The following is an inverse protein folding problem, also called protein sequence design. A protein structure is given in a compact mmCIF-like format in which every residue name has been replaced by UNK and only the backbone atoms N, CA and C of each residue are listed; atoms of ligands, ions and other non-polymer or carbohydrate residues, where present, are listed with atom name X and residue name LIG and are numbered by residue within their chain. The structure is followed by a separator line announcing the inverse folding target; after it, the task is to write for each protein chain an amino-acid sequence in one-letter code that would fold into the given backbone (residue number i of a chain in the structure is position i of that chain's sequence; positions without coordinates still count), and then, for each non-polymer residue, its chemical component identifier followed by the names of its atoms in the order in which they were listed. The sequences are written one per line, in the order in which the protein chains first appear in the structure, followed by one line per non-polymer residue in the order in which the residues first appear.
data_IF_070108550608
#
_entry.id   IF_070108550608
#
_cell.length_a   1.000
_cell.length_b   1.000
_cell.length_c   1.000
_cell.angle_alpha   90.00
_cell.angle_beta   90.00
_cell.angle_gamma   90.00
#
_symmetry.space_group_name_H-M   'P 1'
#
loop_
_entity.id
_entity.type
_entity.pdbx_description
1 polymer ?
#
# COMPACT_ATOMS: atom_id res chain seq x y z
N UNK A 1 -66.65 18.29 25.61
CA UNK A 1 -66.87 19.28 23.98
C UNK A 1 -65.33 19.33 24.87
N UNK A 2 -64.32 18.39 24.20
CA UNK A 2 -63.15 19.15 24.71
C UNK A 2 -62.33 17.63 23.32
N UNK A 3 -62.72 17.73 22.23
CA UNK A 3 -62.14 16.53 21.52
C UNK A 3 -61.87 17.64 20.23
N UNK A 4 -62.32 18.35 19.63
CA UNK A 4 -62.49 18.70 18.51
C UNK A 4 -61.59 20.13 17.93
N UNK A 5 -60.81 20.44 18.92
CA UNK A 5 -59.32 21.51 18.98
C UNK A 5 -57.87 20.64 18.75
N UNK A 6 -58.02 19.18 19.17
CA UNK A 6 -56.66 18.53 19.12
C UNK A 6 -56.54 18.14 17.38
N UNK A 7 -57.61 17.58 17.18
CA UNK A 7 -57.36 17.66 14.88
C UNK A 7 -56.90 18.67 14.42
N UNK A 8 -56.91 19.87 14.49
CA UNK A 8 -56.53 21.11 13.76
C UNK A 8 -54.83 21.67 13.96
N UNK A 9 -54.53 20.67 15.33
CA UNK A 9 -52.87 21.44 15.29
C UNK A 9 -52.27 20.32 14.83
N UNK A 10 -52.75 19.08 14.41
CA UNK A 10 -52.16 18.30 13.96
C UNK A 10 -51.74 18.52 12.10
N UNK A 11 -52.55 19.01 11.40
CA UNK A 11 -52.73 19.55 10.11
C UNK A 11 -51.71 21.02 10.13
N UNK A 12 -51.60 21.29 10.94
CA UNK A 12 -50.70 22.49 10.93
C UNK A 12 -49.35 22.16 10.76
N UNK A 13 -48.70 21.13 11.19
CA UNK A 13 -47.26 20.45 11.43
C UNK A 13 -46.86 19.90 9.93
N UNK A 14 -48.09 19.36 8.98
CA UNK A 14 -47.26 18.68 8.06
C UNK A 14 -46.84 19.64 6.13
N UNK A 15 -46.90 20.54 7.03
CA UNK A 15 -46.57 22.01 5.40
C UNK A 15 -45.18 22.67 5.73
N UNK A 16 -44.60 22.67 6.68
CA UNK A 16 -43.21 23.00 6.83
C UNK A 16 -41.82 21.83 6.53
N UNK A 17 -42.15 20.77 5.51
CA UNK A 17 -40.95 20.23 5.53
C UNK A 17 -40.45 20.20 3.41
N UNK A 18 -40.94 21.52 2.94
CA UNK A 18 -39.91 21.60 1.89
C UNK A 18 -39.05 22.32 2.13
N UNK A 19 -38.18 21.16 2.78
CA UNK A 19 -36.43 22.03 2.69
C UNK A 19 -36.39 21.74 0.44
N UNK A 20 -35.99 22.62 0.20
CA UNK A 20 -35.56 23.09 -0.59
C UNK A 20 -34.40 22.14 -0.76
N UNK A 21 -34.41 21.11 -2.09
CA UNK A 21 -33.32 20.31 -2.66
C UNK A 21 -32.00 21.12 -2.83
N UNK A 22 -31.04 20.43 -2.05
CA UNK A 22 -29.86 21.70 -2.02
C UNK A 22 -29.51 21.33 -4.04
N UNK A 23 -29.51 22.50 -4.68
CA UNK A 23 -29.17 22.51 -5.98
C UNK A 23 -27.61 22.07 -5.74
N UNK A 24 -27.54 21.52 -7.25
CA UNK A 24 -25.80 21.40 -7.14
C UNK A 24 -25.46 21.95 -8.36
N UNK A 25 -24.38 22.14 -8.27
CA UNK A 25 -23.98 22.77 -9.60
C UNK A 25 -23.91 22.20 -10.73
N UNK A 26 -24.03 22.13 -12.02
CA UNK A 26 -23.98 21.57 -13.32
C UNK A 26 -22.70 21.55 -13.53
N UNK A 27 -22.19 19.80 -13.47
CA UNK A 27 -20.97 20.19 -13.14
C UNK A 27 -20.09 18.91 -14.42
N UNK A 28 -19.02 18.92 -14.93
CA UNK A 28 -18.34 17.70 -15.27
C UNK A 28 -17.60 17.53 -14.82
N UNK A 29 -16.85 15.85 -15.18
CA UNK A 29 -15.63 15.33 -14.27
C UNK A 29 -15.54 14.49 -14.59
N UNK A 30 -14.16 13.76 -14.29
CA UNK A 30 -13.20 12.32 -14.60
C UNK A 30 -13.66 11.41 -14.06
N UNK A 31 -14.89 10.70 -15.08
CA UNK A 31 -15.49 9.36 -14.19
C UNK A 31 -14.25 8.14 -13.82
N UNK A 32 -14.30 7.57 -12.18
CA UNK A 32 -13.00 7.91 -11.02
C UNK A 32 -12.21 8.64 -10.54
N UNK A 33 -12.92 9.57 -10.43
CA UNK A 33 -11.81 10.68 -9.81
C UNK A 33 -12.72 11.07 -7.88
N UNK A 34 -13.90 10.33 -8.07
CA UNK A 34 -14.67 10.22 -7.13
C UNK A 34 -14.00 9.72 -5.56
N UNK A 35 -12.59 9.28 -5.81
CA UNK A 35 -12.34 8.13 -4.96
C UNK A 35 -11.53 9.42 -3.87
N UNK A 36 -10.95 9.02 -2.65
CA UNK A 36 -10.48 9.59 -1.51
C UNK A 36 -8.99 9.81 -2.28
N UNK A 37 -8.69 9.03 -3.13
CA UNK A 37 -7.38 9.15 -3.94
C UNK A 37 -8.06 9.42 -5.14
N UNK A 38 -7.85 9.96 -6.01
CA UNK A 38 -8.63 10.07 -7.37
C UNK A 38 -7.63 9.20 -8.30
N UNK A 39 -7.84 7.69 -8.05
CA UNK A 39 -6.60 6.47 -8.94
C UNK A 39 -7.33 5.78 -10.15
N UNK A 40 -6.20 5.40 -11.06
CA UNK A 40 -6.69 4.78 -11.89
C UNK A 40 -5.76 3.34 -11.78
N UNK A 41 -5.98 2.33 -12.22
CA UNK A 41 -4.38 1.43 -11.97
C UNK A 41 -4.77 1.11 -13.54
N UNK A 42 -3.35 0.79 -14.63
CA UNK A 42 -2.61 -0.19 -15.53
C UNK A 42 -1.67 -0.88 -14.82
N UNK A 43 -1.95 -2.14 -15.48
CA UNK A 43 -0.74 -2.83 -15.03
C UNK A 43 -0.03 -3.52 -16.19
N UNK A 44 1.11 -3.45 -16.39
CA UNK A 44 2.11 -3.60 -17.11
C UNK A 44 2.49 -5.19 -17.29
N UNK A 45 2.40 -5.71 -18.14
CA UNK A 45 3.16 -7.15 -18.46
C UNK A 45 3.87 -7.01 -19.40
N UNK A 46 4.23 -8.33 -20.03
CA UNK A 46 5.17 -8.40 -21.12
C UNK A 46 4.61 -8.17 -22.97
N UNK A 47 3.61 -7.83 -22.58
CA UNK A 47 2.82 -7.83 -23.92
C UNK A 47 2.33 -6.18 -23.92
N UNK A 48 2.47 -5.13 -25.08
CA UNK A 48 2.74 -3.96 -25.28
C UNK A 48 1.46 -3.66 -26.53
N UNK A 49 0.70 -3.12 -26.41
CA UNK A 49 0.62 -1.67 -26.09
C UNK A 49 -0.43 -2.36 -24.54
N UNK A 50 -0.68 -1.87 -23.60
CA UNK A 50 -1.59 -1.70 -22.47
C UNK A 50 -2.46 -0.56 -22.46
N UNK A 51 -3.77 -0.97 -22.31
CA UNK A 51 -4.77 0.40 -22.73
C UNK A 51 -5.54 0.38 -21.21
N UNK A 52 -5.98 1.78 -21.19
CA UNK A 52 -6.78 2.31 -20.19
C UNK A 52 -7.48 3.05 -20.26
N UNK A 53 -9.22 3.16 -20.73
CA UNK A 53 -10.02 3.77 -20.99
C UNK A 53 -10.46 4.51 -19.82
N UNK A 54 -10.77 6.13 -20.31
CA UNK A 54 -11.16 7.08 -19.00
C UNK A 54 -12.39 7.89 -19.75
N UNK A 55 -13.18 8.16 -19.31
CA UNK A 55 -14.40 8.78 -19.52
C UNK A 55 -15.06 10.03 -19.02
N UNK A 56 -15.48 11.13 -19.21
CA UNK A 56 -16.06 11.82 -18.51
C UNK A 56 -17.27 12.41 -18.40
N UNK A 57 -17.98 12.53 -17.63
CA UNK A 57 -19.36 12.37 -17.17
C UNK A 57 -20.08 13.94 -16.38
N UNK A 58 -21.41 13.75 -16.65
CA UNK A 58 -22.17 15.43 -16.16
C UNK A 58 -22.88 15.14 -15.14
N UNK A 59 -22.76 15.64 -14.30
CA UNK A 59 -23.76 15.99 -13.22
C UNK A 59 -25.47 15.52 -13.91
N UNK A 60 -25.24 15.92 -14.69
CA UNK A 60 -26.74 16.32 -15.67
C UNK A 60 -26.72 15.66 -17.09
N UNK A 61 -28.43 15.68 -17.39
CA UNK A 61 -28.20 15.56 -18.94
C UNK A 61 -28.04 16.68 -19.80
N UNK A 62 -26.92 16.56 -20.39
CA UNK A 62 -26.77 17.69 -21.32
C UNK A 62 -28.39 17.83 -22.39
N UNK A 63 -27.71 18.96 -22.86
CA UNK A 63 -29.00 19.41 -24.03
C UNK A 63 -28.46 19.55 -25.06
N UNK A 64 -26.98 19.60 -25.54
CA UNK A 64 -26.23 19.78 -26.88
C UNK A 64 -25.52 19.53 -26.49
N UNK A 65 -24.91 18.82 -27.83
CA UNK A 65 -23.52 18.22 -27.42
C UNK A 65 -22.04 19.13 -26.98
N UNK A 66 -21.30 18.68 -25.58
CA UNK A 66 -20.69 19.43 -25.11
C UNK A 66 -19.25 18.73 -25.40
N UNK A 67 -18.35 19.34 -25.94
CA UNK A 67 -17.02 18.94 -25.67
C UNK A 67 -16.19 19.07 -24.90
N UNK A 68 -15.28 18.01 -24.09
CA UNK A 68 -14.29 17.73 -22.96
C UNK A 68 -12.93 17.73 -23.62
N UNK A 69 -12.13 18.49 -23.38
CA UNK A 69 -10.43 18.03 -23.94
C UNK A 69 -9.50 17.93 -22.88
N UNK A 70 -9.68 16.78 -22.76
CA UNK A 70 -8.25 16.27 -21.34
C UNK A 70 -6.58 16.55 -21.80
N UNK A 71 -6.05 16.31 -21.22
CA UNK A 71 -4.80 16.77 -21.52
C UNK A 71 -3.64 16.10 -19.79
N UNK A 72 -2.60 15.72 -20.54
CA UNK A 72 -1.47 15.22 -19.35
C UNK A 72 -1.07 16.66 -18.32
N UNK A 73 -1.25 16.50 -17.24
CA UNK A 73 -0.78 17.43 -16.23
C UNK A 73 0.38 17.13 -15.65
N UNK A 74 1.45 17.55 -15.34
CA UNK A 74 2.75 16.84 -14.97
C UNK A 74 3.14 17.44 -13.92
N UNK A 75 2.44 18.95 -14.08
CA UNK A 75 2.48 20.05 -12.84
C UNK A 75 1.81 19.52 -11.39
N UNK A 76 0.83 18.40 -11.53
CA UNK A 76 -0.10 17.73 -10.39
C UNK A 76 0.55 16.58 -10.02
N UNK A 77 1.58 15.99 -10.35
CA UNK A 77 2.47 15.13 -9.82
C UNK A 77 2.99 15.56 -8.18
N UNK A 78 3.51 16.83 -7.94
CA UNK A 78 3.95 17.75 -6.91
C UNK A 78 2.54 17.45 -5.70
N UNK A 79 1.57 17.85 -6.22
CA UNK A 79 0.54 17.68 -5.33
C UNK A 79 0.09 16.33 -5.13
N UNK A 80 0.11 15.38 -5.88
CA UNK A 80 -0.14 13.62 -5.73
C UNK A 80 0.63 13.29 -4.76
N UNK A 81 2.08 13.32 -4.44
CA UNK A 81 2.69 13.26 -3.75
C UNK A 81 2.71 13.32 -2.56
N UNK A 82 2.00 15.19 -2.20
CA UNK A 82 2.33 15.81 -0.84
C UNK A 82 0.68 15.18 -0.88
N UNK A 83 0.12 15.33 -0.72
CA UNK A 83 -1.40 15.31 -0.87
C UNK A 83 -2.05 13.69 -0.46
N UNK A 84 -1.26 13.05 -0.91
CA UNK A 84 -1.53 11.38 -0.78
C UNK A 84 -0.60 10.51 0.04
N UNK A 85 0.69 11.14 0.43
CA UNK A 85 1.99 10.47 0.87
C UNK A 85 2.55 9.48 -0.22
N UNK A 86 2.30 9.82 -1.47
CA UNK A 86 2.66 8.62 -2.48
C UNK A 86 4.34 9.54 -2.68
N UNK A 87 4.70 8.66 -3.21
CA UNK A 87 6.06 9.07 -4.43
C UNK A 87 6.43 8.54 -5.93
N UNK A 88 4.80 9.13 -6.67
CA UNK A 88 4.45 9.17 -7.88
C UNK A 88 5.73 10.04 -8.71
N UNK A 89 6.38 9.20 -9.86
CA UNK A 89 7.21 10.27 -10.84
C UNK A 89 6.33 10.10 -12.32
N UNK A 90 5.95 10.96 -13.02
CA UNK A 90 5.63 10.66 -14.13
C UNK A 90 6.23 9.73 -15.06
N UNK A 91 5.55 9.17 -15.45
CA UNK A 91 6.14 7.99 -16.86
C UNK A 91 6.16 8.89 -18.36
N UNK A 92 7.61 8.52 -18.60
CA UNK A 92 8.13 9.64 -19.52
C UNK A 92 7.10 9.93 -20.65
N UNK A 93 7.46 10.21 -21.54
CA UNK A 93 6.15 10.68 -22.54
C UNK A 93 6.33 9.97 -23.63
N UNK A 94 7.78 9.34 -24.04
CA UNK A 94 8.02 8.22 -24.76
C UNK A 94 7.70 6.78 -24.58
N UNK A 95 7.01 6.40 -23.69
CA UNK A 95 6.05 5.21 -23.24
C UNK A 95 4.95 4.96 -23.46
N UNK A 96 4.36 6.13 -23.65
CA UNK A 96 2.68 6.40 -23.98
C UNK A 96 2.02 7.26 -24.76
N UNK A 97 1.32 6.77 -25.17
CA UNK A 97 -0.03 7.76 -26.07
C UNK A 97 -1.10 8.16 -25.38
N UNK A 98 -1.59 9.53 -25.53
CA UNK A 98 -2.90 9.46 -25.25
C UNK A 98 -4.08 9.26 -27.24
N UNK A 99 -4.68 8.59 -26.96
CA UNK A 99 -5.67 8.65 -27.95
C UNK A 99 -7.24 9.22 -27.88
N UNK A 100 -7.55 10.16 -28.85
CA UNK A 100 -8.68 10.61 -28.45
C UNK A 100 -9.26 11.72 -27.16
N UNK A 101 -8.40 12.33 -27.29
CA UNK A 101 -7.92 13.75 -26.42
C UNK A 101 -9.23 14.74 -26.47
N UNK A 102 -10.18 14.31 -27.34
CA UNK A 102 -11.46 15.62 -27.45
C UNK A 102 -12.54 14.68 -27.50
N UNK A 103 -13.11 14.78 -26.36
CA UNK A 103 -14.34 14.21 -26.35
C UNK A 103 -15.73 14.59 -26.41
N UNK A 104 -16.76 13.90 -26.87
CA UNK A 104 -18.20 14.50 -26.68
C UNK A 104 -19.18 13.79 -25.89
N UNK A 105 -19.56 14.76 -25.10
CA UNK A 105 -20.74 14.08 -24.41
C UNK A 105 -22.05 14.68 -25.14
N UNK A 106 -22.58 13.42 -25.70
CA UNK A 106 -23.63 13.75 -27.12
C UNK A 106 -25.18 14.29 -25.98
N UNK A 107 -26.04 15.18 -26.82
CA UNK A 107 -27.16 15.48 -26.60
C UNK A 107 -28.01 14.05 -25.85
N UNK A 108 -28.64 14.49 -24.37
CA UNK A 108 -29.60 13.51 -24.30
C UNK A 108 -28.66 12.82 -23.51
N UNK A 109 -27.85 12.73 -23.15
CA UNK A 109 -26.37 11.85 -22.26
C UNK A 109 -26.25 12.36 -21.23
N UNK A 110 -25.10 11.57 -20.21
CA UNK A 110 -24.60 12.24 -19.37
C UNK A 110 -22.75 11.64 -19.33
N UNK A 111 -22.86 11.13 -20.09
CA UNK A 111 -21.06 10.46 -20.15
C UNK A 111 -20.99 10.64 -21.45
N UNK A 112 -19.59 10.60 -22.11
CA UNK A 112 -18.74 11.10 -23.04
C UNK A 112 -19.31 9.37 -24.20
N UNK A 113 -19.35 9.38 -25.53
CA UNK A 113 -19.94 8.45 -26.26
C UNK A 113 -18.53 7.59 -26.44
N UNK A 114 -17.53 8.08 -26.84
CA UNK A 114 -15.60 7.06 -27.18
C UNK A 114 -15.20 7.78 -25.42
N UNK A 115 -14.06 6.92 -25.12
CA UNK A 115 -13.60 7.06 -23.83
C UNK A 115 -12.27 8.08 -24.65
N UNK A 116 -11.36 8.49 -23.85
CA UNK A 116 -10.13 8.71 -24.09
C UNK A 116 -9.63 7.60 -23.44
N UNK A 117 -8.38 7.06 -24.16
CA UNK A 117 -7.68 5.99 -24.30
C UNK A 117 -5.82 6.29 -23.74
N UNK A 118 -5.75 6.00 -22.69
CA UNK A 118 -4.12 5.95 -22.33
C UNK A 118 -3.50 4.93 -22.77
N UNK A 119 -2.73 4.72 -23.66
CA UNK A 119 -1.94 3.63 -24.95
C UNK A 119 -0.77 3.69 -24.41
N UNK A 120 -0.05 2.67 -23.33
CA UNK A 120 1.27 2.62 -22.55
C UNK A 120 1.78 1.89 -23.87
N UNK A 121 3.07 2.13 -24.91
CA UNK A 121 3.72 1.35 -25.96
C UNK A 121 4.76 0.34 -25.60
N UNK A 122 5.24 0.85 -24.47
CA UNK A 122 6.91 -0.02 -23.60
C UNK A 122 6.98 0.61 -22.81
N UNK A 123 8.43 -0.84 -21.90
CA UNK A 123 8.52 -0.03 -20.67
C UNK A 123 10.13 0.06 -20.32
N UNK A 124 10.58 -0.09 -21.19
CA UNK A 124 11.51 0.41 -22.22
C UNK A 124 12.28 1.48 -21.35
N UNK A 125 13.71 1.62 -21.05
CA UNK A 125 13.89 2.72 -19.45
C UNK A 125 13.33 3.13 -18.26
N UNK A 126 12.22 2.54 -17.59
CA UNK A 126 11.79 2.37 -16.36
C UNK A 126 12.44 1.51 -16.03
N UNK A 127 12.86 2.07 -14.13
CA UNK A 127 13.11 1.47 -13.33
C UNK A 127 12.57 0.68 -12.33
N UNK A 128 12.76 -0.04 -11.95
CA UNK A 128 12.43 -1.14 -10.72
C UNK A 128 12.21 0.00 -9.65
N UNK A 129 11.31 -0.68 -8.84
CA UNK A 129 10.48 0.16 -7.52
C UNK A 129 10.26 1.34 -7.78
N UNK A 130 9.95 2.12 -9.13
CA UNK A 130 9.87 3.74 -9.41
C UNK A 130 8.36 3.18 -9.41
N UNK A 131 7.45 4.28 -8.54
CA UNK A 131 6.13 4.50 -9.21
C UNK A 131 5.62 5.53 -10.18
N UNK A 132 5.74 5.30 -10.98
CA UNK A 132 5.14 5.78 -12.54
C UNK A 132 3.27 5.91 -12.08
N UNK A 133 3.06 7.27 -12.89
CA UNK A 133 2.27 7.87 -12.75
C UNK A 133 1.73 8.76 -14.29
N UNK A 134 0.77 8.97 -14.36
CA UNK A 134 0.19 10.30 -15.35
C UNK A 134 -1.05 10.55 -15.20
N UNK A 135 -0.83 11.67 -14.85
CA UNK A 135 -1.88 13.24 -14.15
C UNK A 135 -2.49 13.46 -15.44
N UNK A 136 -4.20 12.98 -15.32
CA UNK A 136 -4.73 13.25 -17.03
C UNK A 136 -6.00 14.49 -15.65
N UNK A 137 -6.25 15.90 -16.39
CA UNK A 137 -6.84 16.81 -16.35
C UNK A 137 -7.82 17.18 -17.01
N UNK A 138 -9.18 17.90 -16.93
CA UNK A 138 -9.72 18.47 -17.87
C UNK A 138 -9.09 19.94 -17.65
N UNK A 139 -8.81 19.81 -19.44
CA UNK A 139 -8.42 21.39 -19.90
C UNK A 139 -9.01 21.99 -19.86
N UNK A 140 -10.19 21.73 -21.09
CA UNK A 140 -11.43 22.96 -20.85
C UNK A 140 -13.11 21.82 -21.59
N UNK A 141 -13.74 22.72 -21.24
CA UNK A 141 -15.28 22.00 -21.27
C UNK A 141 -16.16 23.23 -22.33
N UNK A 142 -16.64 23.30 -23.13
CA UNK A 142 -17.80 23.66 -24.32
C UNK A 142 -18.46 24.23 -23.46
N UNK A 143 -19.18 25.11 -23.57
CA UNK A 143 -21.23 25.63 -22.65
C UNK A 143 -20.89 25.88 -21.81
N UNK A 144 -21.56 26.21 -20.47
CA UNK A 144 -22.19 26.75 -19.76
C UNK A 144 -21.76 25.82 -18.25
N UNK A 145 -21.49 23.98 -18.52
CA UNK A 145 -20.94 23.06 -17.79
C UNK A 145 -19.49 23.84 -17.05
N UNK A 146 -19.47 23.51 -15.48
CA UNK A 146 -18.23 23.65 -14.94
C UNK A 146 -17.63 22.79 -14.86
N UNK A 147 -16.27 22.85 -14.87
CA UNK A 147 -15.86 21.56 -14.28
C UNK A 147 -15.41 21.15 -12.90
N UNK A 148 -15.94 20.05 -12.14
CA UNK A 148 -15.79 19.84 -11.04
C UNK A 148 -14.40 20.00 -10.43
N UNK A 149 -13.96 20.87 -9.94
CA UNK A 149 -12.26 21.02 -9.32
C UNK A 149 -11.96 19.94 -8.65
N UNK A 150 -12.31 19.11 -7.74
CA UNK A 150 -11.81 18.39 -6.49
C UNK A 150 -11.96 16.73 -7.20
N UNK A 151 -12.92 17.15 -9.05
CA UNK A 151 -13.05 15.75 -9.47
C UNK A 151 -12.44 16.04 -11.17
N UNK A 152 -11.30 17.49 -11.27
CA UNK A 152 -10.60 17.53 -12.66
C UNK A 152 -9.72 16.58 -13.18
N UNK A 153 -8.85 15.93 -11.74
CA UNK A 153 -7.98 15.44 -12.27
C UNK A 153 -7.92 14.14 -11.69
N UNK A 154 -7.68 12.62 -12.71
CA UNK A 154 -7.20 11.52 -12.16
C UNK A 154 -5.85 10.89 -12.18
N UNK A 155 -5.09 10.36 -11.33
CA UNK A 155 -3.73 9.95 -11.69
C UNK A 155 -4.32 8.26 -11.93
N UNK A 156 -3.15 8.28 -13.38
CA UNK A 156 -3.10 6.63 -13.77
C UNK A 156 -1.90 6.52 -13.06
N UNK A 157 -2.27 5.26 -11.96
CA UNK A 157 -0.88 4.74 -11.30
C UNK A 157 -0.73 3.30 -12.56
N UNK A 158 1.40 3.45 -12.71
CA UNK A 158 1.29 2.59 -13.68
C UNK A 158 1.93 1.15 -13.19
N UNK A 159 1.16 0.09 -12.93
CA UNK A 159 1.56 -0.81 -11.86
C UNK A 159 2.90 -2.03 -13.08
N UNK A 160 3.27 -2.50 -12.08
CA UNK A 160 4.44 -3.32 -13.50
C UNK A 160 4.03 -5.21 -12.76
N UNK A 161 4.14 -5.87 -13.12
CA UNK A 161 4.44 -7.38 -12.47
C UNK A 161 5.87 -7.19 -12.27
N UNK A 162 6.32 -7.49 -10.84
CA UNK A 162 7.49 -7.57 -10.68
C UNK A 162 7.81 -8.74 -10.29
N UNK A 163 8.96 -9.27 -11.35
CA UNK A 163 9.39 -10.60 -11.06
C UNK A 163 10.68 -10.42 -10.51
N UNK A 164 10.47 -11.13 -9.14
CA UNK A 164 11.98 -11.06 -8.42
C UNK A 164 12.37 -12.12 -7.61
N UNK A 165 13.46 -12.27 -7.19
CA UNK A 165 13.92 -13.59 -6.67
C UNK A 165 12.82 -13.92 -5.11
N UNK A 166 12.49 -14.95 -4.75
CA UNK A 166 12.33 -15.27 -3.83
C UNK A 166 12.95 -16.51 -2.96
N UNK A 167 13.37 -16.66 -1.92
CA UNK A 167 13.99 -18.08 -1.66
C UNK A 167 12.89 -19.13 -1.04
N UNK A 168 13.07 -20.24 -1.10
CA UNK A 168 12.13 -21.17 -1.07
C UNK A 168 12.67 -21.86 0.78
N UNK A 169 11.72 -21.63 1.36
CA UNK A 169 11.78 -21.83 2.74
C UNK A 169 10.52 -23.52 2.97
N UNK A 170 9.98 -23.58 1.69
CA UNK A 170 9.05 -24.89 2.04
C UNK A 170 9.20 -26.22 2.85
N UNK A 171 10.93 -26.45 2.65
CA UNK A 171 11.35 -27.37 3.16
C UNK A 171 11.75 -27.29 4.81
N UNK A 172 13.13 -26.87 5.42
CA UNK A 172 14.08 -26.65 6.80
C UNK A 172 14.92 -25.46 6.42
N UNK A 173 14.42 -24.83 4.92
CA UNK A 173 15.54 -23.70 4.58
C UNK A 173 15.12 -22.17 5.66
N UNK A 174 16.41 -21.59 6.19
CA UNK A 174 16.22 -20.15 6.56
C UNK A 174 17.27 -19.82 6.79
N UNK A 175 17.17 -18.46 7.34
CA UNK A 175 18.60 -17.52 7.57
C UNK A 175 18.90 -17.23 8.74
N UNK A 176 20.03 -17.07 9.31
CA UNK A 176 21.02 -16.73 10.32
C UNK A 176 20.75 -15.53 9.85
N UNK A 177 21.03 -14.10 10.96
CA UNK A 177 21.44 -13.00 10.58
C UNK A 177 22.56 -12.43 11.80
N UNK A 178 23.21 -12.50 11.88
CA UNK A 178 24.35 -11.84 12.62
C UNK A 178 24.69 -10.25 12.72
N UNK A 179 24.10 -9.69 13.46
CA UNK A 179 23.52 -8.50 13.79
C UNK A 179 25.29 -7.39 14.09
N UNK A 180 25.47 -8.29 15.07
CA UNK A 180 27.26 -7.97 15.71
C UNK A 180 28.27 -8.64 14.72
N UNK A 181 28.12 -9.30 13.76
CA UNK A 181 29.26 -9.00 12.52
C UNK A 181 29.00 -7.77 11.18
N UNK A 182 29.76 -6.89 11.58
CA UNK A 182 29.44 -5.87 10.79
C UNK A 182 29.70 -4.60 11.10
N UNK A 183 29.09 -3.44 10.15
CA UNK A 183 29.45 -2.11 10.46
C UNK A 183 28.73 -1.65 11.66
N UNK A 184 29.01 -2.17 13.01
CA UNK A 184 28.45 -1.57 14.20
C UNK A 184 28.22 -0.49 14.72
N UNK A 185 29.17 0.55 14.15
CA UNK A 185 29.69 1.44 14.63
C UNK A 185 28.54 2.71 13.72
N UNK A 186 27.63 2.11 12.73
CA UNK A 186 27.12 3.47 12.54
C UNK A 186 25.16 3.70 12.90
N UNK A 187 25.19 2.32 13.53
CA UNK A 187 24.09 2.73 14.27
C UNK A 187 24.06 1.97 15.84
N UNK A 188 23.63 2.36 16.81
CA UNK A 188 23.59 1.70 18.66
C UNK A 188 22.44 0.35 18.19
N UNK A 189 22.76 -0.95 17.32
CA UNK A 189 21.97 -1.94 16.77
C UNK A 189 21.63 -2.32 18.51
N UNK A 190 22.09 -2.11 19.56
CA UNK A 190 21.98 -2.87 20.98
C UNK A 190 21.04 -1.90 22.04
N UNK A 191 20.63 -1.10 21.22
CA UNK A 191 19.66 -0.44 21.51
C UNK A 191 18.86 0.64 20.43
N UNK A 192 18.06 -0.06 19.38
CA UNK A 192 17.40 0.36 19.13
C UNK A 192 15.73 1.61 19.10
N UNK A 193 15.69 2.47 18.96
CA UNK A 193 14.72 3.15 19.87
C UNK A 193 13.29 2.89 19.19
N UNK A 194 13.67 2.38 17.65
CA UNK A 194 12.53 2.96 16.94
C UNK A 194 13.17 1.00 15.38
N UNK A 195 12.14 -0.17 15.43
CA UNK A 195 12.86 -0.82 14.53
C UNK A 195 11.35 -1.16 13.44
N UNK A 196 11.70 -1.69 12.27
CA UNK A 196 10.83 -2.25 11.71
C UNK A 196 11.08 -3.61 11.07
N UNK A 197 10.33 -4.74 11.38
CA UNK A 197 10.55 -5.95 10.15
C UNK A 197 9.58 -5.55 9.42
N UNK A 198 9.94 -5.88 7.87
CA UNK A 198 9.12 -6.02 6.89
C UNK A 198 9.55 -7.55 5.54
N UNK A 199 8.83 -8.32 5.47
CA UNK A 199 9.02 -9.60 4.27
C UNK A 199 8.00 -9.46 3.59
N UNK A 200 8.06 -10.02 1.85
CA UNK A 200 6.58 -10.30 1.43
C UNK A 200 7.03 -11.98 1.26
N UNK A 201 5.95 -12.57 1.77
CA UNK A 201 5.15 -14.03 2.23
C UNK A 201 4.52 -14.49 1.33
N UNK A 202 4.81 -15.84 0.48
CA UNK A 202 4.04 -16.76 -0.08
C UNK A 202 3.63 -17.94 0.56
N UNK A 203 2.61 -18.21 1.91
CA UNK A 203 2.47 -19.41 2.98
C UNK A 203 2.10 -20.30 1.67
N UNK A 204 2.51 -21.66 1.74
CA UNK A 204 2.34 -22.48 0.82
C UNK A 204 1.37 -23.65 1.55
N UNK A 205 1.58 -23.42 3.04
CA UNK A 205 0.56 -24.30 3.70
C UNK A 205 1.29 -23.94 5.42
N UNK A 206 0.32 -24.56 6.13
CA UNK A 206 0.64 -23.96 7.82
C UNK A 206 1.15 -25.42 7.54
N UNK A 207 2.12 -24.92 8.80
CA UNK A 207 3.60 -26.20 9.16
C UNK A 207 3.43 -26.01 10.44
N UNK A 208 4.34 -27.34 11.23
CA UNK A 208 4.55 -26.86 12.95
C UNK A 208 3.80 -26.40 13.86
N UNK A 209 4.27 -26.22 14.41
CA UNK A 209 3.77 -25.61 16.11
C UNK A 209 3.84 -23.83 15.54
N UNK A 210 4.24 -22.88 14.96
CA UNK A 210 3.90 -21.72 14.37
C UNK A 210 5.08 -21.82 13.20
N UNK A 211 4.84 -20.69 12.48
CA UNK A 211 5.24 -20.51 11.16
C UNK A 211 6.09 -18.82 11.67
N UNK A 212 7.45 -19.04 11.46
CA UNK A 212 7.95 -17.49 11.66
C UNK A 212 8.61 -17.10 10.52
N UNK A 213 7.83 -15.72 10.45
CA UNK A 213 8.56 -14.54 9.55
C UNK A 213 9.71 -14.33 9.69
N UNK A 214 10.13 -13.79 10.51
CA UNK A 214 11.24 -13.51 11.28
C UNK A 214 11.60 -12.37 12.56
N UNK A 215 12.74 -12.66 13.02
CA UNK A 215 13.03 -11.90 13.95
C UNK A 215 13.11 -12.77 15.34
N UNK A 216 13.27 -12.43 16.44
CA UNK A 216 14.10 -12.41 17.40
C UNK A 216 13.19 -13.23 18.86
N UNK A 217 13.19 -14.65 19.03
CA UNK A 217 12.34 -15.55 19.56
C UNK A 217 12.27 -14.87 21.08
N UNK A 218 10.95 -14.57 21.82
CA UNK A 218 11.14 -14.04 23.20
C UNK A 218 11.51 -12.51 23.56
N UNK A 219 11.71 -12.12 22.06
CA UNK A 219 12.11 -10.50 22.01
C UNK A 219 11.22 -9.80 21.32
N UNK A 220 11.18 -9.63 19.67
CA UNK A 220 10.84 -9.16 18.98
C UNK A 220 10.90 -9.74 17.91
N UNK A 221 9.52 -10.73 17.68
CA UNK A 221 9.39 -11.95 16.70
C UNK A 221 8.20 -11.99 16.02
N UNK A 222 7.77 -11.83 14.75
CA UNK A 222 7.13 -11.42 13.75
C UNK A 222 6.85 -13.04 13.32
N UNK A 223 5.26 -13.36 13.76
CA UNK A 223 5.03 -15.19 13.54
C UNK A 223 3.73 -15.29 13.01
N UNK A 224 3.16 -16.73 12.84
CA UNK A 224 1.65 -16.97 12.87
C UNK A 224 1.20 -17.62 14.36
N UNK A 225 0.47 -17.19 14.51
CA UNK A 225 -0.03 -18.01 15.54
C UNK A 225 -0.73 -19.35 15.30
N UNK A 226 -0.58 -20.04 16.29
CA UNK A 226 -1.00 -21.57 15.94
C UNK A 226 -2.27 -21.96 16.42
N UNK A 227 -2.44 -22.89 15.37
CA UNK A 227 -3.73 -23.98 15.43
C UNK A 227 -5.23 -23.36 14.81
N UNK A 228 -6.21 -22.58 15.72
CA UNK A 228 -7.24 -22.08 15.57
C UNK A 228 -7.04 -20.47 14.58
N UNK A 229 -6.18 -20.05 14.83
CA UNK A 229 -5.91 -19.11 14.29
C UNK A 229 -4.47 -18.89 12.96
N UNK A 230 -5.42 -19.49 12.15
CA UNK A 230 -4.51 -19.93 10.79
C UNK A 230 -4.33 -19.08 9.90
N UNK A 231 -3.48 -17.94 9.50
CA UNK A 231 -3.33 -17.10 8.77
C UNK A 231 -3.28 -15.50 9.70
N UNK A 232 -3.70 -15.77 10.81
CA UNK A 232 -3.47 -14.40 11.82
C UNK A 232 -1.79 -14.37 12.46
N UNK A 233 -1.51 -13.30 12.34
CA UNK A 233 0.14 -13.15 12.38
C UNK A 233 -0.19 -12.72 13.78
N UNK A 234 0.99 -12.76 14.72
CA UNK A 234 1.25 -12.73 16.09
C UNK A 234 2.93 -11.83 16.18
N UNK A 235 3.24 -11.44 17.06
CA UNK A 235 3.85 -10.35 17.42
C UNK A 235 4.31 -10.85 18.87
N UNK A 236 5.69 -11.87 19.29
CA UNK A 236 5.90 -12.73 20.30
C UNK A 236 7.12 -11.72 20.57
N UNK A 237 7.30 -11.56 22.27
CA UNK A 237 8.53 -11.00 22.65
C UNK A 237 8.17 -10.82 24.51
N UNK A 238 9.34 -10.67 24.71
CA UNK A 238 9.70 -10.28 26.28
C UNK A 238 8.57 -10.33 27.04
N UNK A 239 9.29 -12.37 27.27
CA UNK A 239 8.44 -13.42 27.89
C UNK A 239 6.84 -14.02 27.73
N UNK A 240 6.46 -13.25 26.25
CA UNK A 240 4.95 -13.73 26.14
C UNK A 240 4.40 -12.99 24.48
N UNK A 241 2.95 -13.45 24.66
CA UNK A 241 2.94 -12.84 23.45
C UNK A 241 2.20 -11.75 23.41
N UNK A 242 2.68 -10.70 22.35
CA UNK A 242 2.69 -9.32 22.81
C UNK A 242 0.74 -9.16 22.05
N UNK A 243 0.88 -9.50 20.81
CA UNK A 243 -0.57 -9.54 20.03
C UNK A 243 -0.75 -10.43 18.79
N UNK A 244 -2.18 -10.18 19.14
CA UNK A 244 -2.92 -10.76 17.83
C UNK A 244 -3.51 -9.97 16.99
N UNK A 245 -3.63 -9.53 16.05
CA UNK A 245 -4.70 -8.76 15.03
C UNK A 245 -6.59 -9.58 15.32
N UNK A 246 -7.68 -8.24 15.93
CA UNK A 246 -8.65 -8.70 16.42
C UNK A 246 -9.21 -8.37 15.36
N UNK A 247 -10.21 -8.82 15.16
CA UNK A 247 -11.34 -9.07 13.46
C UNK A 247 -11.04 -9.75 12.30
N UNK A 248 -10.26 -10.73 12.81
CA UNK A 248 -10.34 -11.96 11.59
C UNK A 248 -9.12 -11.49 10.51
N UNK A 249 -8.44 -10.56 10.18
CA UNK A 249 -7.47 -10.54 9.46
C UNK A 249 -6.56 -11.46 9.16
N UNK A 250 -5.96 -11.90 8.16
CA UNK A 250 -5.82 -13.30 8.02
C UNK A 250 -4.58 -12.79 6.68
N UNK A 251 -3.69 -13.60 6.98
CA UNK A 251 -2.90 -13.80 5.60
C UNK A 251 -3.31 -15.19 4.54
N UNK A 252 -3.68 -15.07 3.64
CA UNK A 252 -4.19 -17.08 2.96
C UNK A 252 -2.76 -16.93 2.52
N UNK A 253 -3.04 -18.34 2.38
CA UNK A 253 -2.41 -19.62 1.69
C UNK A 253 -2.40 -19.15 0.25
N UNK A 254 -1.13 -19.34 -0.51
CA UNK A 254 -0.62 -19.22 -1.91
C UNK A 254 -0.87 -17.61 -2.23
N UNK A 255 -0.84 -16.99 -1.64
CA UNK A 255 -0.91 -15.56 -2.12
C UNK A 255 0.29 -14.34 -1.64
N UNK A 256 0.82 -14.27 -2.28
CA UNK A 256 1.98 -12.88 -1.99
C UNK A 256 1.06 -12.13 -0.79
N UNK A 257 1.88 -11.83 0.03
CA UNK A 257 1.53 -10.95 1.12
C UNK A 257 2.50 -9.84 1.76
N UNK A 258 2.43 -8.92 1.90
CA UNK A 258 3.60 -7.91 2.54
C UNK A 258 3.04 -8.05 4.25
N UNK A 259 3.95 -8.12 5.27
CA UNK A 259 4.00 -8.04 6.32
C UNK A 259 4.62 -6.97 7.12
N UNK A 260 4.44 -6.44 8.03
CA UNK A 260 5.65 -5.53 9.01
C UNK A 260 5.46 -6.02 10.19
N UNK A 261 6.52 -6.11 10.83
CA UNK A 261 5.98 -5.54 12.31
C UNK A 261 6.60 -4.15 12.95
N UNK A 262 6.02 -3.23 13.48
CA UNK A 262 6.89 -1.98 14.12
C UNK A 262 6.80 -1.68 15.38
N UNK A 263 8.15 -1.50 15.76
CA UNK A 263 8.27 -1.29 17.25
C UNK A 263 8.93 0.64 17.22
N UNK A 264 8.24 1.69 18.01
CA UNK A 264 8.20 2.77 18.50
C UNK A 264 8.30 2.85 19.33
N UNK A 265 9.35 3.07 19.71
CA UNK A 265 9.83 3.29 21.35
C UNK A 265 9.52 4.67 21.93
N UNK A 266 9.43 5.91 21.31
CA UNK A 266 9.39 7.01 21.74
C UNK A 266 7.77 7.02 21.95
N UNK A 267 6.70 6.56 20.77
CA UNK A 267 5.64 6.55 21.11
C UNK A 267 4.94 5.48 21.71
N UNK A 268 5.80 4.64 22.74
CA UNK A 268 5.44 3.44 23.15
C UNK A 268 4.74 2.36 22.47
N UNK A 269 4.83 2.12 21.45
CA UNK A 269 4.00 1.27 20.39
C UNK A 269 4.34 0.40 20.26
N UNK A 270 3.83 -0.62 19.33
CA UNK A 270 4.12 -1.69 18.51
C UNK A 270 2.76 -2.26 17.67
N UNK A 271 3.41 -2.32 16.35
CA UNK A 271 1.87 -2.47 15.60
C UNK A 271 2.42 -3.59 14.39
N UNK A 272 1.45 -4.33 14.03
CA UNK A 272 1.43 -5.07 12.71
C UNK A 272 0.61 -4.79 11.44
N UNK A 273 1.29 -4.58 10.40
CA UNK A 273 0.45 -4.58 9.06
C UNK A 273 0.64 -5.33 8.09
N UNK A 274 -0.06 -5.58 7.41
CA UNK A 274 -0.54 -6.22 6.19
C UNK A 274 -0.63 -5.69 4.92
N UNK A 275 0.13 -5.54 4.45
CA UNK A 275 0.29 -4.39 2.73
C UNK A 275 -0.28 -3.27 3.30
N UNK A 276 0.44 -2.83 3.95
CA UNK A 276 0.45 -1.55 4.81
C UNK A 276 -0.75 -0.85 4.62
N UNK A 277 -1.61 -1.79 5.56
CA UNK A 277 -2.61 -1.69 6.06
C UNK A 277 -2.28 -2.10 7.60
N UNK A 278 -2.81 -1.07 8.82
CA UNK A 278 -2.57 -1.32 9.94
C UNK A 278 -3.53 -2.53 10.45
N UNK A 279 -2.86 -3.34 10.95
CA UNK A 279 -3.86 -4.82 11.19
C UNK A 279 -4.12 -4.86 12.68
N UNK A 280 -3.20 -4.02 14.07
CA UNK A 280 -3.69 -4.20 14.85
C UNK A 280 -2.24 -3.46 16.02
N UNK A 281 -2.32 -2.83 16.54
CA UNK A 281 -1.47 -1.84 17.52
C UNK A 281 -1.62 -1.87 19.11
N UNK A 282 -0.37 -2.25 19.78
CA UNK A 282 -0.71 -2.44 21.12
C UNK A 282 0.61 -1.38 22.03
N UNK A 283 0.19 -0.91 23.12
CA UNK A 283 0.96 -0.17 24.00
C UNK A 283 2.36 -1.30 24.16
N UNK A 284 3.62 -0.49 24.61
CA UNK A 284 4.55 -1.33 25.25
C UNK A 284 5.11 -0.09 26.45
N UNK A 285 5.75 -0.85 27.07
CA UNK A 285 7.16 -0.45 27.96
C UNK A 285 7.77 0.04 27.60
N UNK A 286 8.53 -0.82 26.86
CA UNK A 286 9.81 -1.12 26.02
C UNK A 286 10.48 0.21 24.78
N UNK A 287 11.35 0.74 25.06
CA UNK A 287 12.04 2.01 25.10
C UNK A 287 12.87 1.78 23.70
N UNK A 288 13.55 0.25 23.55
CA UNK A 288 14.22 -0.05 22.92
C UNK A 288 14.36 -1.47 22.77
N UNK A 289 15.12 -1.81 21.18
CA UNK A 289 15.19 -3.09 21.10
C UNK A 289 17.04 -3.47 20.73
N UNK A 290 17.24 -4.51 21.31
CA UNK A 290 18.94 -5.23 21.06
C UNK A 290 18.75 -5.94 20.26
N UNK A 291 18.97 -6.25 18.55
CA UNK A 291 18.89 -6.98 17.63
C UNK A 291 20.27 -8.05 17.55
N UNK A 292 21.16 -7.97 18.82
CA UNK A 292 22.25 -9.08 19.12
C UNK A 292 21.65 -10.17 20.37
N UNK A 293 20.54 -9.65 20.79
CA UNK A 293 19.75 -10.60 21.88
C UNK A 293 20.09 -12.61 21.51
N UNK A 294 20.43 -13.09 22.02
CA UNK A 294 20.73 -14.24 21.88
C UNK A 294 18.98 -15.30 22.46
N UNK A 295 18.73 -16.10 22.30
CA UNK A 295 17.44 -17.42 22.89
C UNK A 295 17.40 -18.51 22.92
N UNK A 296 18.14 -19.37 23.49
CA UNK A 296 18.39 -20.38 23.49
C UNK A 296 19.63 -21.47 22.43
N UNK A 297 20.71 -20.03 22.63
CA UNK A 297 21.61 -20.08 21.61
C UNK A 297 21.21 -19.64 19.96
N UNK A 298 20.80 -18.81 19.80
CA UNK A 298 19.65 -18.63 18.74
C UNK A 298 19.89 -17.45 18.34
N UNK A 299 20.67 -16.91 17.36
CA UNK A 299 20.27 -15.74 17.04
C UNK A 299 18.96 -15.04 16.35
N UNK A 300 19.49 -13.41 15.89
CA UNK A 300 18.03 -13.32 14.68
C UNK A 300 18.03 -14.15 13.34
N UNK A 301 16.38 -14.58 13.01
CA UNK A 301 16.26 -15.26 12.05
C UNK A 301 15.04 -14.84 11.05
N UNK A 302 15.38 -15.42 9.54
CA UNK A 302 14.16 -15.08 8.78
C UNK A 302 13.82 -16.40 8.42
N UNK A 303 12.62 -16.87 8.97
CA UNK A 303 11.97 -17.58 7.84
C UNK A 303 11.92 -19.10 8.87
N UNK A 304 12.15 -18.73 10.31
CA UNK A 304 12.19 -19.55 11.18
C UNK A 304 12.40 -19.07 12.70
N UNK A 305 12.55 -19.31 13.85
CA UNK A 305 12.93 -18.63 15.54
C UNK A 305 13.26 -20.14 16.13
N UNK A 306 14.20 -19.92 16.73
CA UNK A 306 14.56 -20.51 17.99
C UNK A 306 14.50 -21.84 17.61
N UNK A 307 13.73 -23.21 17.15
CA UNK A 307 14.09 -24.55 17.12
C UNK A 307 12.77 -25.15 16.03
N UNK A 308 13.09 -26.43 15.60
CA UNK A 308 11.97 -27.03 14.28
C UNK A 308 11.06 -26.98 15.39
N UNK A 309 9.58 -27.28 13.87
CA UNK A 309 8.56 -26.84 13.81
C UNK A 309 7.78 -25.26 14.16
N UNK A 310 9.14 -24.68 13.75
CA UNK A 310 8.63 -23.09 13.73
C UNK A 310 9.14 -22.42 12.12
N UNK A 311 9.56 -23.18 11.23
CA UNK A 311 9.69 -23.10 9.83
C UNK A 311 8.91 -22.31 8.81
N UNK A 312 8.86 -21.09 8.27
CA UNK A 312 8.04 -20.92 7.47
C UNK A 312 7.96 -22.18 6.37
N UNK A 313 6.56 -22.31 6.06
CA UNK A 313 6.47 -23.04 4.97
C UNK A 313 6.08 -22.49 3.71
N UNK A 314 6.61 -22.18 3.01
CA UNK A 314 6.63 -21.59 1.85
C UNK A 314 7.67 -20.24 1.05
N UNK A 315 7.54 -19.66 1.08
CA UNK A 315 8.21 -18.87 -0.15
C UNK A 315 8.40 -17.42 0.58
N UNK A 316 9.54 -16.57 1.27
CA UNK A 316 9.70 -15.16 1.15
C UNK A 316 10.83 -14.61 0.33
N UNK A 317 10.37 -13.18 -0.02
CA UNK A 317 11.36 -12.04 -0.88
C UNK A 317 11.40 -10.95 0.48
N UNK A 318 12.22 -9.96 -0.12
CA UNK A 318 12.32 -8.59 0.53
C UNK A 318 11.84 -8.54 1.78
N UNK A 319 12.95 -9.04 2.37
CA UNK A 319 13.10 -9.27 3.91
C UNK A 319 13.97 -8.61 4.39
N UNK A 320 13.47 -7.16 5.43
CA UNK A 320 14.01 -6.04 5.86
C UNK A 320 14.05 -5.55 6.85
N UNK A 321 15.07 -5.35 7.85
CA UNK A 321 15.15 -4.69 9.10
C UNK A 321 15.75 -3.06 8.66
N UNK A 322 14.80 -2.43 9.34
CA UNK A 322 14.97 -0.93 9.81
C UNK A 322 15.18 -0.47 10.78
N UNK A 323 15.69 0.33 11.08
CA UNK A 323 16.22 1.48 12.37
C UNK A 323 15.53 2.77 12.46
N UNK A 324 14.15 1.94 11.86
CA UNK A 324 12.71 3.07 12.18
C UNK A 324 11.25 2.80 12.51
N UNK A 325 10.68 3.58 12.76
CA UNK A 325 9.48 3.17 12.85
C UNK A 325 9.00 3.93 11.44
N UNK A 326 8.43 2.84 10.60
CA UNK A 326 7.51 2.87 9.61
C UNK A 326 6.67 3.08 9.66
N UNK A 327 5.79 4.06 9.14
CA UNK A 327 4.16 4.16 8.68
C UNK A 327 3.64 3.59 7.68
N UNK A 328 2.36 3.18 7.68
CA UNK A 328 1.50 2.86 6.38
C UNK A 328 1.81 3.05 4.94
N UNK A 329 1.93 4.44 5.03
CA UNK A 329 2.88 4.69 3.14
C UNK A 329 4.21 4.53 3.56
N UNK A 330 4.62 4.66 4.03
CA UNK A 330 5.86 4.30 3.88
C UNK A 330 6.19 2.91 3.52
N UNK A 331 5.52 1.71 4.17
CA UNK A 331 5.50 0.02 3.95
C UNK A 331 4.97 0.33 2.49
N UNK A 332 3.58 0.76 2.16
CA UNK A 332 2.94 0.70 0.59
C UNK A 332 3.86 1.29 -0.36
N UNK A 333 4.51 2.29 -0.24
CA UNK A 333 5.74 2.85 -0.86
C UNK A 333 6.82 1.65 -1.03
N UNK A 334 7.07 0.59 -0.24
CA UNK A 334 8.18 0.00 -0.22
C UNK A 334 8.40 -1.27 -0.25
N UNK A 335 6.91 -2.03 -0.54
CA UNK A 335 6.60 -3.35 0.09
C UNK A 335 7.49 -4.36 -1.42
N UNK A 336 7.19 -3.47 -2.55
CA UNK A 336 7.79 -4.65 -3.91
C UNK A 336 9.26 -4.41 -3.61
N UNK A 337 10.10 -3.50 -3.46
CA UNK A 337 11.58 -3.10 -3.79
C UNK A 337 12.00 -1.73 -3.12
N UNK A 338 13.11 -1.58 -2.83
CA UNK A 338 13.34 -0.70 -2.47
C UNK A 338 15.18 -0.49 -3.07
N UNK A 339 15.21 0.80 -3.39
CA UNK A 339 16.81 0.64 -3.93
C UNK A 339 17.66 1.30 -3.31
N UNK A 340 18.66 -0.15 -2.15
CA UNK A 340 19.19 0.15 -1.06
C UNK A 340 20.76 1.24 -1.54
N UNK A 341 21.08 1.37 -2.26
CA UNK A 341 21.89 2.88 -2.73
C UNK A 341 21.07 4.31 -2.77
N UNK A 342 20.08 4.30 -2.82
CA UNK A 342 19.23 5.91 -2.47
C UNK A 342 18.30 5.58 -1.29
N UNK A 343 18.34 5.11 -0.24
CA UNK A 343 18.07 5.20 1.15
C UNK A 343 19.18 5.36 1.96
N UNK A 344 20.00 5.83 2.52
CA UNK A 344 20.92 5.72 3.15
C UNK A 344 20.52 5.64 4.84
N UNK A 345 19.56 5.17 4.93
CA UNK A 345 18.95 4.74 6.51
C UNK A 345 18.44 2.96 6.56
N UNK A 346 19.48 2.45 5.08
CA UNK A 346 19.43 0.96 5.11
C UNK A 346 20.44 0.12 6.51
N UNK A 347 19.27 -0.85 7.41
CA UNK A 347 20.51 -2.02 7.62
C UNK A 347 19.75 -3.12 6.96
N UNK A 348 20.52 -3.47 6.07
CA UNK A 348 20.77 -5.23 6.34
C UNK A 348 22.25 -5.36 6.56
N UNK A 349 22.78 -6.21 7.00
CA UNK A 349 24.04 -6.27 7.18
C UNK A 349 24.87 -6.27 6.02
N UNK A 350 24.90 -5.89 4.92
CA UNK A 350 25.27 -5.48 3.66
C UNK A 350 26.03 -3.93 3.70
N UNK A 351 27.37 -4.21 3.32
CA UNK A 351 28.13 -3.46 3.01
C UNK A 351 27.74 -2.50 1.77
N UNK A 352 27.78 -1.32 2.27
CA UNK A 352 27.62 -0.40 0.88
C UNK A 352 28.65 -0.38 -0.35
N UNK A 353 29.29 -1.33 0.13
CA UNK A 353 30.31 -2.18 -1.50
C UNK A 353 29.35 -2.44 -2.32
N UNK A 354 29.15 -2.15 -3.51
CA UNK A 354 28.81 -3.14 -4.75
C UNK A 354 27.87 -4.59 -4.35
N UNK A 355 26.65 -4.91 -4.26
CA UNK A 355 26.13 -6.15 -3.45
C UNK A 355 27.77 -7.57 -4.12
N UNK A 356 28.32 -7.64 -3.78
CA UNK A 356 28.93 -8.95 -3.67
C UNK A 356 27.68 -10.10 -2.64
N UNK A 357 26.95 -10.72 -3.59
CA UNK A 357 25.68 -11.07 -2.45
C UNK A 357 26.42 -11.84 -1.55
N UNK A 358 26.40 -11.27 -0.21
CA UNK A 358 26.99 -12.11 0.84
C UNK A 358 26.37 -13.36 1.08
N UNK A 359 26.62 -14.26 0.58
CA UNK A 359 26.18 -16.11 1.07
C UNK A 359 25.52 -15.94 2.09
N UNK A 360 24.34 -16.17 1.89
CA UNK A 360 23.52 -16.63 3.33
C UNK A 360 23.80 -18.06 3.32
N UNK A 361 24.75 -18.22 4.47
CA UNK A 361 24.88 -19.06 4.85
C UNK A 361 23.71 -20.65 5.34
N UNK A 362 22.62 -21.54 4.63
CA UNK A 362 22.37 -22.01 4.21
C UNK A 362 22.39 -23.38 5.47
N UNK A 363 21.45 -23.52 6.68
CA UNK A 363 22.69 -24.83 7.84
C UNK A 363 21.39 -25.41 7.20
#
# INVERSE_FOLDING_TARGET
MKLKYSLFALIALAVSGCQKAPVYDDVVYIAGAEGEVPTLSLTLDDQFPKELSVKVSSSIVVGHDTKVRLVTDPSKIEEYNTQYGKKGVMLPETNFVLKNTELTIPAGSFSTAEPLVVSVTKDEGLKEGVSYVIPLSIESVDGDLKVKEGFRTVFVEIGRIIIGPAADCSGSTYFKVDFAEGEQDKYDIYNLGEVTYEARINLQRWGGWCNTVMGLEENFCLRFVQDDFKGQLQLSGWGGTLMVPTGGIAVSLNKWTHVAAVFDGPNKKVSIYIDGVLACSADTNKTSLDLTQVYQDDSFRIANSCNDGRQLKGYISEARVWAKALNGNDLKNNMCYVDPATDGRWHTGASTKKPTAKRWKTT
#
